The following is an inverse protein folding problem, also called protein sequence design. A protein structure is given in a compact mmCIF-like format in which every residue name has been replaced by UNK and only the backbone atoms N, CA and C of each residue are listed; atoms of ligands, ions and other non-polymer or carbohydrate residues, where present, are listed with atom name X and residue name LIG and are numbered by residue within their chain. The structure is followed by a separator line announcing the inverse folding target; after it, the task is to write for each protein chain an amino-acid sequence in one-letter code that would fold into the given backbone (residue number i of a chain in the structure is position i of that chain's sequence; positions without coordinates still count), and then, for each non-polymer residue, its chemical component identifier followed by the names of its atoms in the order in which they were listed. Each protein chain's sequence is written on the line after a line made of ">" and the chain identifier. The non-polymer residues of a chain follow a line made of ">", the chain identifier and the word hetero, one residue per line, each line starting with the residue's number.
data_IF_016883652644
#
_entry.id   IF_016883652644
#
_cell.length_a   1.000
_cell.length_b   1.000
_cell.length_c   1.000
_cell.angle_alpha   90.00
_cell.angle_beta   90.00
_cell.angle_gamma   90.00
#
_symmetry.space_group_name_H-M   'P 1'
#
loop_
_entity.id
_entity.type
_entity.pdbx_description
1 polymer ?
#
# COMPACT_ATOMS: atom_id res chain seq x y z
N UNK A 13 3.15 -6.89 8.66
CA UNK A 13 1.84 -6.24 8.96
C UNK A 13 2.04 -4.83 9.51
N UNK A 14 2.92 -4.66 10.46
CA UNK A 14 3.14 -3.30 11.04
C UNK A 14 3.52 -2.33 9.91
N UNK A 15 4.36 -2.76 9.01
CA UNK A 15 4.74 -1.87 7.87
C UNK A 15 3.48 -1.51 7.09
N UNK A 16 2.60 -2.45 6.91
CA UNK A 16 1.35 -2.17 6.15
C UNK A 16 0.58 -1.05 6.85
N UNK A 17 0.48 -1.10 8.16
CA UNK A 17 -0.25 -0.01 8.88
C UNK A 17 0.45 1.31 8.59
N UNK A 18 1.75 1.30 8.58
CA UNK A 18 2.50 2.54 8.31
C UNK A 18 2.18 3.04 6.91
N UNK A 19 2.25 2.17 5.94
CA UNK A 19 1.96 2.60 4.55
C UNK A 19 0.52 3.12 4.48
N UNK A 20 -0.40 2.48 5.16
CA UNK A 20 -1.81 2.96 5.11
C UNK A 20 -1.89 4.39 5.64
N UNK A 21 -1.16 4.68 6.69
CA UNK A 21 -1.21 6.04 7.29
C UNK A 21 -0.29 7.00 6.53
N UNK A 22 0.94 6.63 6.32
CA UNK A 22 1.88 7.55 5.60
C UNK A 22 1.38 7.86 4.20
N UNK A 23 0.84 6.90 3.51
CA UNK A 23 0.34 7.18 2.13
C UNK A 23 -1.07 7.78 2.21
N UNK A 24 -1.33 8.78 1.41
CA UNK A 24 -2.66 9.46 1.42
C UNK A 24 -3.77 8.48 0.99
N UNK A 25 -4.95 8.67 1.55
CA UNK A 25 -6.09 7.79 1.22
C UNK A 25 -6.75 8.20 -0.10
N UNK A 26 -7.05 9.46 -0.25
CA UNK A 26 -7.72 9.93 -1.50
C UNK A 26 -6.88 9.57 -2.74
N UNK A 27 -5.60 9.76 -2.70
CA UNK A 27 -4.75 9.42 -3.89
C UNK A 27 -4.24 7.98 -3.77
N UNK A 28 -4.71 7.24 -2.80
CA UNK A 28 -4.21 5.85 -2.62
C UNK A 28 -4.26 5.08 -3.95
N UNK A 29 -5.37 5.11 -4.64
CA UNK A 29 -5.45 4.37 -5.94
C UNK A 29 -4.28 4.77 -6.83
N UNK A 30 -3.99 6.04 -6.93
CA UNK A 30 -2.84 6.45 -7.78
C UNK A 30 -1.59 5.78 -7.22
N UNK A 31 -1.45 5.82 -5.93
CA UNK A 31 -0.28 5.17 -5.29
C UNK A 31 -0.34 3.69 -5.65
N UNK A 32 -1.52 3.15 -5.66
CA UNK A 32 -1.69 1.73 -6.03
C UNK A 32 -1.32 1.55 -7.51
N UNK A 33 -1.71 2.48 -8.36
CA UNK A 33 -1.36 2.36 -9.80
C UNK A 33 0.16 2.31 -9.93
N UNK A 34 0.84 3.10 -9.15
CA UNK A 34 2.32 3.08 -9.17
C UNK A 34 2.77 1.73 -8.62
N UNK A 35 1.97 1.13 -7.76
CA UNK A 35 2.34 -0.19 -7.18
C UNK A 35 2.48 -1.21 -8.31
N UNK A 36 1.63 -1.11 -9.30
CA UNK A 36 1.70 -2.05 -10.46
C UNK A 36 0.66 -3.17 -10.32
N UNK A 37 -0.23 -3.08 -9.37
CA UNK A 37 -1.26 -4.15 -9.20
C UNK A 37 -2.31 -4.02 -10.31
N UNK A 38 -3.00 -5.09 -10.63
CA UNK A 38 -4.04 -5.00 -11.71
C UNK A 38 -4.97 -3.82 -11.44
N UNK A 39 -5.14 -2.96 -12.40
CA UNK A 39 -6.01 -1.76 -12.20
C UNK A 39 -7.44 -2.20 -11.87
N UNK A 40 -7.96 -3.17 -12.55
CA UNK A 40 -9.36 -3.62 -12.28
C UNK A 40 -9.47 -4.16 -10.85
N UNK A 41 -8.50 -4.90 -10.39
CA UNK A 41 -8.58 -5.42 -9.00
C UNK A 41 -8.66 -4.24 -8.03
N UNK A 42 -8.01 -3.15 -8.37
CA UNK A 42 -8.02 -1.95 -7.47
C UNK A 42 -9.46 -1.47 -7.28
N UNK A 43 -10.23 -1.44 -8.33
CA UNK A 43 -11.65 -0.99 -8.19
C UNK A 43 -12.41 -2.01 -7.34
N UNK A 44 -12.13 -3.28 -7.53
CA UNK A 44 -12.84 -4.36 -6.76
C UNK A 44 -12.50 -4.28 -5.27
N UNK A 45 -11.39 -3.69 -4.93
CA UNK A 45 -11.02 -3.60 -3.50
C UNK A 45 -12.13 -2.87 -2.74
N UNK A 46 -12.70 -1.84 -3.31
CA UNK A 46 -13.78 -1.11 -2.60
C UNK A 46 -14.93 -2.07 -2.29
N UNK A 47 -15.29 -2.90 -3.24
CA UNK A 47 -16.40 -3.87 -3.00
C UNK A 47 -16.02 -4.80 -1.85
N UNK A 48 -14.78 -5.20 -1.76
CA UNK A 48 -14.37 -6.12 -0.67
C UNK A 48 -14.77 -5.53 0.68
N UNK A 49 -14.62 -4.25 0.84
CA UNK A 49 -14.99 -3.62 2.14
C UNK A 49 -14.73 -2.11 2.11
N UNK A 50 -15.71 -1.32 1.72
CA UNK A 50 -15.52 0.16 1.68
C UNK A 50 -15.96 0.78 3.01
N UNK A 51 -16.58 0.02 3.87
CA UNK A 51 -17.03 0.58 5.17
C UNK A 51 -15.81 1.13 5.94
N UNK A 52 -14.67 0.53 5.77
CA UNK A 52 -13.45 1.01 6.48
C UNK A 52 -12.38 1.38 5.44
N UNK A 53 -12.11 2.65 5.25
CA UNK A 53 -11.09 3.04 4.25
C UNK A 53 -9.75 2.39 4.61
N UNK A 54 -9.41 2.35 5.87
CA UNK A 54 -8.13 1.71 6.26
C UNK A 54 -8.16 0.25 5.81
N UNK A 55 -9.29 -0.40 5.98
CA UNK A 55 -9.42 -1.82 5.55
C UNK A 55 -9.21 -1.91 4.04
N UNK A 56 -9.74 -0.97 3.31
CA UNK A 56 -9.56 -0.99 1.83
C UNK A 56 -8.10 -0.77 1.51
N UNK A 57 -7.53 0.30 2.01
CA UNK A 57 -6.10 0.56 1.74
C UNK A 57 -5.31 -0.63 2.30
N UNK A 58 -5.72 -1.14 3.44
CA UNK A 58 -5.02 -2.32 4.00
C UNK A 58 -5.23 -3.51 3.06
N UNK A 59 -6.36 -3.55 2.38
CA UNK A 59 -6.60 -4.68 1.44
C UNK A 59 -5.50 -4.67 0.39
N UNK A 60 -5.10 -3.52 -0.05
CA UNK A 60 -4.01 -3.45 -1.06
C UNK A 60 -2.73 -4.03 -0.44
N UNK A 61 -2.35 -3.54 0.71
CA UNK A 61 -1.11 -4.03 1.38
C UNK A 61 -1.29 -5.47 1.83
N UNK A 62 -2.48 -5.85 2.19
CA UNK A 62 -2.71 -7.25 2.65
C UNK A 62 -2.94 -8.16 1.43
N UNK A 63 -3.88 -7.83 0.59
CA UNK A 63 -4.14 -8.66 -0.62
C UNK A 63 -2.87 -8.75 -1.49
N UNK A 64 -2.13 -7.68 -1.57
CA UNK A 64 -0.88 -7.68 -2.40
C UNK A 64 0.05 -8.80 -1.93
N UNK A 65 0.31 -8.88 -0.65
CA UNK A 65 1.21 -9.95 -0.15
C UNK A 65 0.62 -11.31 -0.53
N UNK A 66 -0.68 -11.43 -0.45
CA UNK A 66 -1.33 -12.72 -0.79
C UNK A 66 -1.34 -12.92 -2.31
N UNK A 67 -2.05 -12.09 -3.04
CA UNK A 67 -2.12 -12.26 -4.53
C UNK A 67 -0.73 -12.18 -5.17
N UNK A 68 0.09 -11.21 -4.82
CA UNK A 68 1.43 -11.14 -5.48
C UNK A 68 2.36 -12.19 -4.88
N UNK A 69 3.13 -12.82 -5.72
CA UNK A 69 4.08 -13.86 -5.25
C UNK A 69 5.37 -13.23 -4.71
N UNK A 70 5.26 -12.35 -3.75
CA UNK A 70 6.49 -11.72 -3.17
C UNK A 70 6.85 -12.41 -1.86
N UNK A 71 7.84 -13.24 -1.87
CA UNK A 71 8.24 -13.94 -0.62
C UNK A 71 8.65 -12.94 0.47
N UNK A 72 9.18 -11.79 0.12
CA UNK A 72 9.60 -10.83 1.17
C UNK A 72 9.89 -9.47 0.55
N UNK A 73 10.13 -8.47 1.36
CA UNK A 73 10.41 -7.11 0.81
C UNK A 73 9.12 -6.51 0.23
N UNK A 74 7.99 -6.81 0.83
CA UNK A 74 6.72 -6.25 0.31
C UNK A 74 6.83 -4.72 0.38
N UNK A 75 7.31 -4.20 1.48
CA UNK A 75 7.48 -2.72 1.60
C UNK A 75 8.52 -2.26 0.58
N UNK A 76 9.47 -3.10 0.26
CA UNK A 76 10.51 -2.69 -0.74
C UNK A 76 9.84 -2.26 -2.04
N UNK A 77 8.95 -3.05 -2.56
CA UNK A 77 8.28 -2.63 -3.83
C UNK A 77 7.51 -1.34 -3.55
N UNK A 78 6.89 -1.29 -2.41
CA UNK A 78 6.12 -0.09 -2.02
C UNK A 78 7.07 1.10 -1.85
N UNK A 79 8.23 0.86 -1.31
CA UNK A 79 9.21 1.96 -1.10
C UNK A 79 9.59 2.56 -2.46
N UNK A 80 9.86 1.73 -3.43
CA UNK A 80 10.21 2.25 -4.78
C UNK A 80 9.04 3.09 -5.28
N UNK A 81 7.84 2.64 -5.03
CA UNK A 81 6.67 3.44 -5.45
C UNK A 81 6.73 4.79 -4.73
N UNK A 82 7.08 4.75 -3.47
CA UNK A 82 7.17 6.01 -2.68
C UNK A 82 8.22 6.93 -3.30
N UNK A 83 9.36 6.40 -3.62
CA UNK A 83 10.43 7.24 -4.23
C UNK A 83 9.91 7.86 -5.53
N UNK A 84 9.26 7.08 -6.36
CA UNK A 84 8.71 7.65 -7.63
C UNK A 84 7.73 8.77 -7.28
N UNK A 85 6.96 8.59 -6.23
CA UNK A 85 5.97 9.62 -5.82
C UNK A 85 6.60 10.62 -4.84
N UNK A 86 7.89 10.59 -4.68
CA UNK A 86 8.55 11.54 -3.74
C UNK A 86 7.99 11.32 -2.33
N UNK A 87 7.80 10.08 -1.95
CA UNK A 87 7.27 9.79 -0.59
C UNK A 87 8.39 9.22 0.29
N UNK A 88 9.62 9.47 -0.07
CA UNK A 88 10.75 8.94 0.73
C UNK A 88 10.59 9.36 2.20
N UNK A 89 10.07 10.54 2.43
CA UNK A 89 9.87 10.99 3.85
C UNK A 89 8.86 10.06 4.53
N UNK A 90 7.87 9.65 3.79
CA UNK A 90 6.84 8.73 4.35
C UNK A 90 7.49 7.37 4.64
N UNK A 91 8.30 6.87 3.74
CA UNK A 91 8.95 5.55 4.00
C UNK A 91 9.78 5.66 5.27
N UNK A 92 10.48 6.75 5.46
CA UNK A 92 11.29 6.89 6.70
C UNK A 92 10.36 6.79 7.91
N UNK A 93 9.18 7.36 7.81
CA UNK A 93 8.21 7.26 8.94
C UNK A 93 7.75 5.81 9.03
N UNK A 94 7.45 5.21 7.91
CA UNK A 94 7.03 3.79 7.90
C UNK A 94 8.17 2.94 8.46
N UNK A 95 9.37 3.26 8.05
CA UNK A 95 10.54 2.50 8.54
C UNK A 95 10.59 2.60 10.06
N UNK A 96 10.29 3.76 10.58
CA UNK A 96 10.29 3.93 12.05
C UNK A 96 9.28 2.97 12.66
N UNK A 97 8.18 2.74 11.98
CA UNK A 97 7.15 1.80 12.50
C UNK A 97 7.82 0.44 12.74
N UNK A 98 8.55 -0.03 11.77
CA UNK A 98 9.26 -1.33 11.93
C UNK A 98 10.26 -1.22 13.08
N UNK A 99 10.79 -0.05 13.32
CA UNK A 99 11.76 0.14 14.43
C UNK A 99 11.06 0.78 15.63
#
# INVERSE_FOLDING_TARGET
>A
MAHKPQSLDTDDPATLYAVVENVPPLRWKEFVKRLGLSDHEIDRLELQNGRCLREAQYSMLATWRRRTPRREATLELLGRVLRDMDLLGCLEDIEEALCGPAALPPAPSLLR
#
